data_IF_769651229332
#
_entry.id   IF_769651229332
#
_cell.length_a   1.000
_cell.length_b   1.000
_cell.length_c   1.000
_cell.angle_alpha   90.00
_cell.angle_beta   90.00
_cell.angle_gamma   90.00
#
_symmetry.space_group_name_H-M   'P 1'
#
loop_
_entity.id
_entity.type
_entity.pdbx_description
1 polymer ?
#
# COMPACT_ATOMS: atom_id res chain seq x y z
N UNK A 1 -18.95 -14.08 15.66
CA UNK A 1 -17.31 -12.94 15.84
C UNK A 1 -16.72 -13.64 15.17
N UNK A 2 -16.64 -12.77 13.24
CA UNK A 2 -16.86 -11.72 12.69
C UNK A 2 -15.49 -12.22 12.46
N UNK A 3 -15.23 -12.25 10.89
CA UNK A 3 -14.11 -12.66 10.34
C UNK A 3 -13.58 -11.36 9.81
N UNK A 4 -12.47 -10.69 10.49
CA UNK A 4 -12.72 -8.92 10.06
C UNK A 4 -10.87 -9.37 9.58
N UNK A 5 -11.25 -10.53 8.02
CA UNK A 5 -9.97 -10.39 7.17
C UNK A 5 -9.65 -8.78 6.59
N UNK A 6 -9.57 -7.80 6.71
CA UNK A 6 -9.12 -6.72 5.60
C UNK A 6 -8.89 -7.43 4.66
N UNK A 7 -9.35 -7.21 3.29
CA UNK A 7 -9.16 -8.20 1.92
C UNK A 7 -8.37 -7.53 1.45
N UNK A 8 -6.95 -8.33 1.44
CA UNK A 8 -6.27 -8.26 0.31
C UNK A 8 -6.33 -9.29 -0.64
N UNK A 9 -6.68 -8.64 -1.91
CA UNK A 9 -7.32 -9.72 -2.65
C UNK A 9 -6.56 -10.69 -3.36
N UNK A 10 -6.78 -12.02 -2.96
CA UNK A 10 -6.24 -13.42 -2.91
C UNK A 10 -6.72 -13.81 -4.32
N UNK A 11 -6.30 -13.40 -4.96
CA UNK A 11 -6.48 -13.37 -6.63
C UNK A 11 -5.51 -12.81 -7.74
N UNK A 12 -4.14 -13.67 -7.40
CA UNK A 12 -3.05 -13.69 -8.48
C UNK A 12 -3.35 -14.50 -9.60
N UNK A 13 -4.51 -15.22 -9.86
CA UNK A 13 -5.11 -16.33 -10.46
C UNK A 13 -6.54 -16.33 -10.87
N UNK A 14 -6.86 -14.82 -11.15
CA UNK A 14 -8.36 -15.06 -11.90
C UNK A 14 -8.28 -13.79 -12.73
N UNK A 15 -9.07 -13.75 -13.82
CA UNK A 15 -8.80 -12.70 -14.98
C UNK A 15 -9.92 -11.88 -14.53
N UNK A 16 -9.29 -10.86 -13.59
CA UNK A 16 -9.95 -9.72 -13.22
C UNK A 16 -9.83 -8.57 -14.65
N UNK A 17 -10.70 -8.34 -15.01
CA UNK A 17 -10.14 -7.33 -16.28
C UNK A 17 -9.35 -6.25 -16.09
N UNK A 18 -8.50 -6.33 -16.31
CA UNK A 18 -7.17 -5.68 -15.54
C UNK A 18 -7.79 -4.24 -16.71
N UNK A 19 -7.87 -2.95 -16.23
CA UNK A 19 -8.53 -1.86 -16.96
C UNK A 19 -6.85 -0.85 -17.48
N UNK A 20 -5.69 -1.28 -16.65
CA UNK A 20 -4.36 -0.87 -17.21
C UNK A 20 -3.08 -1.04 -15.98
N UNK A 21 -1.80 -1.47 -16.37
CA UNK A 21 -0.79 -1.22 -15.40
C UNK A 21 -0.59 0.32 -15.32
N UNK A 22 -0.36 0.48 -13.68
CA UNK A 22 0.20 1.53 -13.20
C UNK A 22 1.67 1.27 -12.61
N UNK A 23 2.76 2.66 -12.66
CA UNK A 23 3.70 2.20 -12.04
C UNK A 23 3.97 3.27 -9.97
N UNK A 24 4.10 2.91 -8.94
CA UNK A 24 4.34 4.02 -8.17
C UNK A 24 5.49 3.91 -7.39
N UNK A 25 6.22 5.17 -7.62
CA UNK A 25 7.70 4.96 -7.54
C UNK A 25 7.54 5.85 -6.40
N UNK A 26 8.43 5.40 -5.11
CA UNK A 26 8.29 5.68 -3.49
C UNK A 26 7.61 5.14 -2.86
N UNK A 27 8.28 4.14 -2.18
CA UNK A 27 7.42 3.71 -0.91
C UNK A 27 6.86 3.83 0.34
N UNK A 28 6.52 4.84 -0.11
CA UNK A 28 6.76 6.28 1.85
C UNK A 28 4.68 6.27 2.18
N UNK A 29 4.64 6.57 3.01
CA UNK A 29 2.69 6.76 2.93
C UNK A 29 2.15 6.88 2.07
N UNK A 30 2.52 7.96 1.49
CA UNK A 30 1.52 8.69 0.04
C UNK A 30 1.98 7.25 -1.16
N UNK A 31 2.93 6.79 -1.18
CA UNK A 31 2.90 5.87 -2.26
C UNK A 31 2.16 4.38 -2.09
N UNK A 32 2.44 4.04 -0.77
CA UNK A 32 1.59 2.73 -0.67
C UNK A 32 0.20 2.77 -0.02
N UNK A 33 -0.17 4.00 0.13
CA UNK A 33 -1.63 4.64 0.11
C UNK A 33 -2.15 4.42 -1.43
N UNK A 34 -1.43 5.15 -2.48
CA UNK A 34 -2.35 5.31 -3.82
C UNK A 34 -2.03 4.11 -4.55
N UNK A 35 -0.84 3.23 -3.77
CA UNK A 35 -0.89 1.87 -4.56
C UNK A 35 -2.16 0.86 -4.39
N UNK A 36 -2.44 1.11 -3.02
CA UNK A 36 -3.69 0.41 -2.50
C UNK A 36 -5.03 1.06 -3.04
N UNK A 37 -5.03 1.93 -3.17
CA UNK A 37 -6.34 2.74 -3.89
C UNK A 37 -6.50 2.32 -5.48
N UNK A 38 -5.50 2.57 -6.25
CA UNK A 38 -5.13 2.08 -7.48
C UNK A 38 -5.63 0.21 -7.84
N UNK A 39 -4.73 -0.32 -7.06
CA UNK A 39 -5.06 -1.88 -6.89
C UNK A 39 -6.62 -2.21 -6.29
N UNK A 40 -7.37 -1.38 -5.75
CA UNK A 40 -8.67 -1.68 -5.11
C UNK A 40 -9.44 -0.93 -6.61
N UNK A 41 -9.36 -0.14 -7.35
CA UNK A 41 -9.80 0.35 -8.67
C UNK A 41 -9.48 -0.54 -9.54
N UNK A 42 -8.89 -1.64 -9.40
CA UNK A 42 -8.56 -2.64 -10.72
C UNK A 42 -7.38 -2.80 -11.42
N UNK A 43 -6.60 -1.75 -10.91
CA UNK A 43 -5.49 -1.56 -11.44
C UNK A 43 -4.25 -2.78 -11.61
N UNK A 44 -3.08 -3.31 -12.10
CA UNK A 44 -1.98 -3.70 -11.47
C UNK A 44 -1.16 -2.79 -11.27
N UNK A 45 -0.52 -2.88 -10.42
CA UNK A 45 0.41 -1.78 -9.39
C UNK A 45 1.69 -2.25 -9.15
N UNK A 46 2.83 -1.43 -10.03
CA UNK A 46 4.12 -1.80 -9.50
C UNK A 46 4.11 -0.74 -8.60
N UNK A 47 4.66 -1.31 -7.40
CA UNK A 47 5.42 -0.46 -6.11
C UNK A 47 6.97 -0.46 -6.43
N UNK A 48 7.47 0.91 -6.43
CA UNK A 48 9.49 0.71 -6.57
C UNK A 48 9.70 1.64 -5.14
N UNK A 49 10.45 1.42 -4.69
CA UNK A 49 11.26 2.05 -3.63
C UNK A 49 12.55 1.65 -3.82
N UNK A 50 13.69 2.91 -3.66
CA UNK A 50 14.47 2.99 -3.61
C UNK A 50 15.83 2.03 -2.45
N UNK A 51 15.08 2.45 -1.35
CA UNK A 51 15.49 2.18 -0.54
C UNK A 51 15.14 0.18 0.03
N UNK A 52 15.81 -0.41 0.68
CA UNK A 52 15.38 -1.92 1.32
C UNK A 52 14.15 -1.73 1.85
N UNK A 53 13.79 -0.80 2.39
CA UNK A 53 12.52 -0.70 3.58
C UNK A 53 11.31 0.49 2.88
N UNK A 54 10.33 -0.31 3.01
CA UNK A 54 9.05 0.94 2.51
C UNK A 54 9.10 1.87 3.79
N UNK A 55 7.99 2.58 3.95
CA UNK A 55 7.36 3.68 4.88
C UNK A 55 8.10 5.19 4.60
N UNK A 56 9.48 5.33 4.02
CA UNK A 56 9.60 6.42 4.31
C UNK A 56 10.13 7.15 5.03
N UNK A 57 9.95 8.59 5.39
CA UNK A 57 10.27 9.19 6.22
C UNK A 57 9.15 8.96 7.52
N UNK A 58 8.15 8.30 7.65
CA UNK A 58 7.14 8.11 8.75
C UNK A 58 7.68 6.74 9.70
N UNK A 59 8.58 5.92 8.83
CA UNK A 59 9.38 4.87 9.23
C UNK A 59 10.39 5.15 10.37
N UNK A 60 10.80 6.62 9.99
CA UNK A 60 11.89 6.80 10.78
C UNK A 60 11.42 7.82 12.30
N UNK A 61 10.43 8.53 12.20
CA UNK A 61 9.30 8.47 13.52
C UNK A 61 9.08 7.44 14.32
N UNK A 62 9.42 8.39 15.54
CA UNK A 62 9.25 7.10 17.06
C UNK A 62 7.68 7.71 17.37
N UNK A 63 6.81 8.54 16.87
CA UNK A 63 5.32 8.99 17.58
C UNK A 63 4.82 9.80 16.53
N UNK A 64 3.57 9.48 15.61
CA UNK A 64 2.82 10.76 15.15
C UNK A 64 1.90 11.70 15.61
N UNK A 65 1.84 13.02 15.89
CA UNK A 65 1.13 13.91 16.05
C UNK A 65 0.05 13.91 15.43
N UNK A 66 -0.99 14.13 16.34
CA UNK A 66 -1.11 14.06 17.65
C UNK A 66 -1.79 13.69 18.43
N UNK A 67 -1.85 11.94 17.76
CA UNK A 67 -2.42 10.62 18.80
C UNK A 67 -1.28 9.90 19.62
N UNK A 68 -0.20 10.76 19.25
CA UNK A 68 1.22 9.99 19.79
C UNK A 68 1.45 8.38 19.38
N UNK A 69 0.76 8.22 18.32
CA UNK A 69 0.95 6.71 17.96
C UNK A 69 2.19 6.03 17.49
N UNK A 70 2.54 4.96 17.72
CA UNK A 70 3.61 4.72 17.12
C UNK A 70 3.37 4.27 15.37
N UNK A 71 4.69 5.02 14.59
CA UNK A 71 4.99 4.60 13.34
C UNK A 71 4.76 3.80 12.67
N UNK A 72 5.30 2.70 13.26
CA UNK A 72 5.50 1.49 12.55
C UNK A 72 5.25 0.46 13.72
#
# INVERSE_FOLDING_TARGET
>A
MEKRAEQVPESVGEKAQIVGSVMVVGGGISGMQSALDLANAGYYVYLVEKSSAIGGLMAQLDKTFPTNDCSM
#
